data_IF_836771137157
#
_entry.id   IF_836771137157
#
_cell.length_a   1.000
_cell.length_b   1.000
_cell.length_c   1.000
_cell.angle_alpha   90.00
_cell.angle_beta   90.00
_cell.angle_gamma   90.00
#
_symmetry.space_group_name_H-M   'P 1'
#
loop_
_entity.id
_entity.type
_entity.pdbx_description
1 polymer ?
#
# COMPACT_ATOMS: atom_id res chain seq x y z
N UNK A 1 25.08 16.46 15.96
CA UNK A 1 23.61 15.85 16.58
C UNK A 1 22.78 15.16 15.58
N UNK A 2 23.04 13.51 16.09
CA UNK A 2 22.45 12.64 14.89
C UNK A 2 20.82 12.72 15.94
N UNK A 3 20.09 13.23 15.51
CA UNK A 3 18.65 13.08 16.25
C UNK A 3 18.38 11.59 15.78
N UNK A 4 18.23 10.38 16.54
CA UNK A 4 17.63 9.37 15.88
C UNK A 4 16.26 9.40 16.47
N UNK A 5 14.84 9.65 16.49
CA UNK A 5 13.60 9.92 17.05
C UNK A 5 13.18 8.46 16.89
N UNK A 6 12.76 7.97 18.13
CA UNK A 6 12.73 6.15 18.60
C UNK A 6 11.11 6.58 19.03
N UNK A 7 10.31 5.61 18.86
CA UNK A 7 9.37 5.28 20.30
C UNK A 7 7.50 5.39 19.42
N UNK A 8 7.01 3.92 19.42
CA UNK A 8 5.93 3.62 20.01
C UNK A 8 4.73 2.98 18.57
N UNK A 9 3.96 1.99 18.93
CA UNK A 9 3.48 1.19 17.99
C UNK A 9 2.22 1.37 18.49
N UNK A 10 1.34 0.94 17.24
CA UNK A 10 -0.67 0.53 17.23
C UNK A 10 -0.54 -0.73 16.20
N UNK A 11 -0.36 -1.41 16.11
CA UNK A 11 -1.39 -2.28 15.39
C UNK A 11 -1.94 -3.32 16.45
N UNK A 12 -3.64 -2.97 16.73
CA UNK A 12 -4.17 -3.96 17.46
C UNK A 12 -5.02 -4.55 16.86
N UNK A 13 -5.06 -5.88 17.19
CA UNK A 13 -5.64 -7.09 16.60
C UNK A 13 -6.84 -7.11 17.86
N UNK A 14 -7.89 -6.90 17.61
CA UNK A 14 -9.25 -7.28 18.44
C UNK A 14 -8.88 -8.76 19.24
N UNK A 15 -8.12 -9.05 20.07
CA UNK A 15 -7.73 -10.88 20.89
C UNK A 15 -8.41 -10.08 22.50
N UNK A 16 -9.80 -10.43 22.82
CA UNK A 16 -10.08 -10.40 23.83
C UNK A 16 -9.69 -10.75 25.70
N UNK A 17 -8.76 -11.20 25.27
CA UNK A 17 -8.21 -11.97 26.57
C UNK A 17 -6.71 -11.75 27.05
N UNK A 18 -5.88 -10.54 26.37
CA UNK A 18 -4.37 -10.79 26.96
C UNK A 18 -4.25 -9.45 26.91
N UNK A 19 -3.36 -8.56 27.64
CA UNK A 19 -2.53 -7.93 27.96
C UNK A 19 -2.41 -7.35 26.67
N UNK A 20 -2.19 -6.49 25.70
CA UNK A 20 -1.87 -5.68 24.49
C UNK A 20 -0.22 -5.69 24.42
N UNK A 21 0.33 -6.70 23.77
CA UNK A 21 1.80 -6.96 23.89
C UNK A 21 1.92 -6.50 23.01
N UNK A 22 3.29 -5.97 22.68
CA UNK A 22 4.23 -5.46 21.72
C UNK A 22 4.80 -7.01 21.26
N UNK A 23 4.18 -7.52 19.48
CA UNK A 23 4.96 -8.56 18.87
C UNK A 23 5.98 -8.11 17.95
N UNK A 24 7.43 -8.53 17.78
CA UNK A 24 8.12 -8.76 17.25
C UNK A 24 8.30 -8.94 16.04
N UNK A 25 8.48 -8.61 14.89
CA UNK A 25 8.63 -8.52 13.62
C UNK A 25 9.30 -9.88 13.21
N UNK A 26 10.79 -9.76 13.91
CA UNK A 26 12.24 -10.50 13.42
C UNK A 26 12.27 -10.38 14.81
N UNK A 27 13.75 -11.47 15.25
CA UNK A 27 14.94 -11.46 15.93
C UNK A 27 15.35 -10.19 16.27
N UNK A 28 15.60 -9.61 17.78
CA UNK A 28 16.41 -8.25 17.90
C UNK A 28 17.48 -8.51 18.56
N UNK A 29 18.98 -8.82 18.59
CA UNK A 29 19.67 -8.58 19.05
C UNK A 29 19.79 -7.67 20.03
N UNK A 30 19.66 -8.34 21.25
CA UNK A 30 20.43 -7.29 22.44
C UNK A 30 21.44 -5.86 22.17
N UNK A 31 20.72 -4.97 22.45
CA UNK A 31 21.27 -3.77 21.98
C UNK A 31 21.32 -3.19 20.85
N UNK A 32 20.47 -4.14 19.86
CA UNK A 32 19.44 -2.95 18.60
C UNK A 32 18.77 -2.85 19.06
N UNK A 33 18.60 -1.27 18.38
CA UNK A 33 17.23 -0.57 18.44
C UNK A 33 16.10 -0.85 17.77
N UNK A 34 15.37 -0.94 18.32
CA UNK A 34 13.52 -1.09 18.15
C UNK A 34 13.11 -0.37 17.36
N UNK A 35 12.74 -0.47 15.79
CA UNK A 35 11.91 0.47 15.45
C UNK A 35 10.87 0.29 14.42
N UNK A 36 9.97 1.33 13.92
CA UNK A 36 8.78 1.11 13.49
C UNK A 36 8.46 1.80 12.28
N UNK A 37 7.59 1.71 11.72
CA UNK A 37 6.75 2.41 10.55
C UNK A 37 5.71 3.31 11.29
N UNK A 38 6.08 5.01 10.86
CA UNK A 38 5.05 5.98 11.06
C UNK A 38 3.96 6.03 9.95
N UNK A 39 4.37 5.14 8.45
CA UNK A 39 3.17 5.15 7.40
C UNK A 39 2.88 4.25 7.13
N UNK A 40 1.98 3.93 6.70
CA UNK A 40 1.34 2.66 6.26
C UNK A 40 2.16 2.13 5.36
N UNK A 41 2.19 0.63 5.61
CA UNK A 41 3.45 -0.07 4.74
C UNK A 41 3.30 -0.54 3.84
N UNK A 42 2.03 0.16 2.24
CA UNK A 42 1.61 0.02 1.39
C UNK A 42 2.15 1.24 0.50
N UNK A 43 2.67 2.44 1.29
CA UNK A 43 3.12 3.43 0.41
C UNK A 43 4.55 3.69 -0.12
N UNK A 44 4.28 4.14 -1.63
CA UNK A 44 5.62 4.22 -2.03
C UNK A 44 6.53 5.32 -1.48
N UNK A 45 7.72 5.32 -1.88
CA UNK A 45 9.11 6.13 -1.42
C UNK A 45 8.96 7.70 -1.15
N UNK A 46 7.91 7.53 -2.21
CA UNK A 46 7.89 9.28 -2.30
C UNK A 46 6.17 9.72 -2.09
N UNK A 47 5.33 8.89 -1.89
CA UNK A 47 4.27 9.38 -0.52
C UNK A 47 5.04 9.30 0.65
N UNK A 48 5.39 8.55 1.17
CA UNK A 48 6.04 8.21 2.78
C UNK A 48 7.35 9.57 2.88
N UNK A 49 8.15 9.44 1.74
CA UNK A 49 8.75 10.99 2.11
C UNK A 49 7.98 12.44 2.46
N UNK A 50 6.88 12.48 1.76
CA UNK A 50 6.28 13.89 1.51
C UNK A 50 5.95 13.68 2.99
N UNK A 51 5.08 12.34 3.58
CA UNK A 51 4.40 12.38 4.71
C UNK A 51 5.08 13.02 5.88
N UNK A 52 6.45 12.18 5.89
CA UNK A 52 7.20 12.17 6.62
C UNK A 52 8.29 13.25 6.65
N UNK A 53 8.32 13.99 5.98
CA UNK A 53 8.53 15.60 5.43
C UNK A 53 7.98 16.63 6.23
N UNK A 54 6.65 15.75 5.96
CA UNK A 54 5.15 17.45 7.05
C UNK A 54 5.39 17.39 8.16
N UNK A 55 4.95 15.75 8.39
CA UNK A 55 4.14 15.15 9.10
C UNK A 55 5.13 15.05 10.58
N UNK A 56 6.56 14.70 10.13
CA UNK A 56 7.79 14.55 11.32
C UNK A 56 8.57 15.01 11.10
N UNK A 57 8.45 16.00 9.83
CA UNK A 57 10.16 17.00 9.88
C UNK A 57 10.99 16.14 9.34
N UNK A 58 10.96 15.59 9.09
CA UNK A 58 12.49 14.12 9.07
C UNK A 58 12.28 13.95 7.17
N UNK A 59 13.82 13.36 6.75
CA UNK A 59 13.52 12.83 5.76
C UNK A 59 14.03 11.17 5.82
N UNK A 60 13.24 10.47 6.00
CA UNK A 60 13.76 8.83 6.14
C UNK A 60 15.26 8.23 5.06
N UNK A 61 15.84 8.09 5.58
CA UNK A 61 17.14 7.59 5.01
C UNK A 61 17.23 5.87 5.78
N UNK A 62 16.06 5.40 6.08
CA UNK A 62 16.37 3.56 5.88
C UNK A 62 16.82 2.77 4.46
N UNK A 63 17.12 1.69 4.48
CA UNK A 63 17.48 1.13 3.79
C UNK A 63 16.52 1.18 2.49
N UNK A 64 15.03 0.76 2.70
CA UNK A 64 13.95 0.58 1.38
C UNK A 64 13.98 2.13 0.64
N UNK A 65 14.31 3.67 1.99
CA UNK A 65 14.33 4.97 1.10
C UNK A 65 14.99 5.15 0.43
N UNK A 66 16.10 4.39 0.79
CA UNK A 66 17.67 4.66 -0.10
C UNK A 66 17.48 4.06 -1.03
N UNK A 67 17.12 2.98 -1.37
CA UNK A 67 16.57 2.11 -2.71
C UNK A 67 15.76 1.83 -3.85
N UNK A 68 16.05 2.89 -4.76
CA UNK A 68 14.72 2.76 -6.03
C UNK A 68 13.86 1.58 -5.73
N UNK A 69 14.51 1.02 -5.90
CA UNK A 69 13.28 -1.01 -5.97
C UNK A 69 12.98 -0.91 -4.68
N UNK A 70 13.05 -0.42 -3.86
CA UNK A 70 12.06 -0.52 -2.54
C UNK A 70 12.44 -1.63 -2.09
N UNK A 71 13.54 -2.42 -1.88
CA UNK A 71 13.96 -3.76 -1.58
C UNK A 71 13.16 -4.54 -2.32
N UNK A 72 13.15 -4.86 -3.62
CA UNK A 72 12.41 -5.76 -4.90
C UNK A 72 11.06 -5.32 -4.68
N UNK A 73 10.50 -4.13 -4.07
CA UNK A 73 8.91 -4.48 -3.72
C UNK A 73 8.59 -3.65 -5.17
N UNK A 74 9.54 -2.86 -5.64
CA UNK A 74 8.71 -1.40 -6.45
C UNK A 74 7.41 -0.73 -6.69
N UNK A 75 6.91 -0.93 -5.33
CA UNK A 75 5.75 -0.20 -4.88
C UNK A 75 5.97 0.99 -5.79
N UNK A 76 6.98 1.87 -5.72
CA UNK A 76 7.01 3.36 -6.58
C UNK A 76 7.15 3.27 -8.28
N UNK A 77 7.34 2.18 -8.53
CA UNK A 77 7.94 1.75 -10.01
C UNK A 77 6.86 1.51 -10.49
N UNK A 78 7.18 1.86 -12.04
CA UNK A 78 6.16 2.29 -13.12
C UNK A 78 6.52 1.63 -14.21
N UNK A 79 5.47 0.68 -15.26
CA UNK A 79 5.54 0.47 -16.16
C UNK A 79 6.45 0.73 -17.44
N UNK A 80 7.56 0.95 -18.22
CA UNK A 80 8.13 1.51 -19.06
C UNK A 80 7.03 1.04 -20.62
N UNK A 81 7.26 2.56 -21.34
CA UNK A 81 6.29 2.15 -22.66
C UNK A 81 7.28 2.13 -23.57
N UNK A 82 8.32 2.13 -23.41
CA UNK A 82 9.58 1.84 -24.73
C UNK A 82 9.67 0.78 -24.61
N UNK A 83 9.52 0.22 -23.57
CA UNK A 83 9.89 -1.45 -24.42
C UNK A 83 9.09 -2.36 -22.87
N UNK A 84 9.11 -3.44 -23.67
CA UNK A 84 8.61 -4.93 -22.99
C UNK A 84 9.03 -5.51 -21.86
N UNK A 85 8.50 -5.17 -20.40
CA UNK A 85 9.17 -5.86 -19.22
C UNK A 85 9.88 -5.19 -18.44
N UNK A 86 10.14 -4.09 -19.25
CA UNK A 86 10.89 -2.99 -17.89
C UNK A 86 9.75 -2.27 -17.22
N UNK A 87 10.47 -1.48 -15.91
CA UNK A 87 10.21 -0.37 -15.09
C UNK A 87 10.83 0.83 -15.07
N UNK A 88 10.60 1.79 -14.90
CA UNK A 88 11.01 3.08 -14.51
C UNK A 88 11.01 3.13 -13.18
N UNK A 89 12.11 3.26 -12.69
CA UNK A 89 12.52 3.47 -11.01
C UNK A 89 11.75 5.36 -10.97
N UNK A 90 12.09 5.18 -9.40
CA UNK A 90 11.79 6.79 -8.77
C UNK A 90 13.10 7.45 -9.13
N UNK A 91 13.49 8.43 -9.09
CA UNK A 91 14.74 9.19 -8.72
C UNK A 91 15.29 9.11 -7.51
N UNK A 92 16.52 8.55 -7.06
CA UNK A 92 17.60 8.46 -5.87
C UNK A 92 17.26 9.95 -4.66
N UNK A 93 17.15 10.86 -5.79
CA UNK A 93 16.92 11.99 -4.63
C UNK A 93 15.75 13.06 -5.27
N UNK A 94 15.16 13.60 -3.91
CA UNK A 94 14.27 14.69 -4.40
C UNK A 94 14.19 15.46 -5.05
N UNK A 95 15.62 16.21 -5.44
CA UNK A 95 16.26 17.22 -6.40
C UNK A 95 15.95 16.79 -7.81
N UNK A 96 16.42 15.50 -8.41
CA UNK A 96 16.00 14.54 -9.67
C UNK A 96 14.79 14.51 -9.88
N UNK A 97 14.67 14.80 -11.19
CA UNK A 97 13.19 14.98 -11.75
C UNK A 97 13.04 14.08 -12.67
N UNK A 98 14.11 13.28 -13.05
CA UNK A 98 13.90 12.25 -14.39
C UNK A 98 13.53 10.84 -13.32
N UNK A 99 12.77 10.06 -13.99
CA UNK A 99 12.68 8.71 -14.10
C UNK A 99 13.18 7.77 -14.91
N UNK A 100 14.18 6.42 -14.67
CA UNK A 100 14.89 5.81 -15.61
C UNK A 100 14.31 4.55 -15.34
N UNK A 101 14.24 4.19 -16.88
CA UNK A 101 13.80 2.94 -17.06
C UNK A 101 14.54 1.39 -16.56
N UNK A 102 15.10 0.42 -15.71
CA UNK A 102 16.22 -0.02 -16.03
C UNK A 102 16.42 -1.31 -16.50
N UNK A 103 15.66 -1.47 -17.46
CA UNK A 103 15.54 -2.18 -19.18
C UNK A 103 16.18 -1.33 -20.15
N UNK A 104 16.19 -0.42 -20.51
CA UNK A 104 16.38 -0.14 -21.76
C UNK A 104 17.04 1.66 -21.83
N UNK A 105 16.84 2.14 -20.09
CA UNK A 105 17.72 3.67 -20.31
C UNK A 105 16.63 4.78 -20.63
N UNK A 106 15.81 4.09 -20.66
CA UNK A 106 14.34 5.70 -20.94
C UNK A 106 14.43 6.33 -20.24
N UNK A 107 14.63 7.59 -20.47
CA UNK A 107 13.80 8.78 -19.26
C UNK A 107 12.92 9.48 -19.10
N UNK A 108 11.84 9.13 -18.19
CA UNK A 108 10.62 9.91 -18.25
C UNK A 108 10.90 11.15 -17.05
N UNK A 109 9.93 12.33 -17.47
CA UNK A 109 9.95 13.85 -16.32
C UNK A 109 8.97 13.10 -15.40
N UNK A 110 9.62 13.46 -13.94
CA UNK A 110 9.06 12.86 -12.77
C UNK A 110 7.64 13.31 -12.87
N UNK A 111 6.97 14.83 -13.25
CA UNK A 111 5.62 15.57 -13.57
C UNK A 111 4.60 14.64 -14.21
N UNK A 112 5.25 13.94 -15.29
CA UNK A 112 4.70 12.99 -16.35
C UNK A 112 4.37 11.83 -15.45
N UNK A 113 5.16 10.86 -14.73
CA UNK A 113 4.80 9.66 -14.20
C UNK A 113 3.88 10.03 -12.66
N UNK A 114 3.80 11.36 -12.46
CA UNK A 114 3.16 11.44 -10.98
C UNK A 114 2.01 12.25 -11.68
N UNK A 115 1.28 12.63 -12.55
CA UNK A 115 0.17 12.91 -13.43
C UNK A 115 -0.58 11.21 -13.27
N UNK A 116 0.26 10.68 -14.15
CA UNK A 116 -0.68 9.14 -14.09
C UNK A 116 -0.40 8.75 -13.12
N UNK A 117 0.19 8.81 -11.76
CA UNK A 117 0.02 8.17 -10.64
C UNK A 117 -0.85 9.05 -10.13
N UNK A 118 -1.44 9.83 -10.42
CA UNK A 118 -2.57 10.65 -9.92
C UNK A 118 -3.79 10.58 -10.51
N UNK A 119 -3.94 9.95 -11.57
CA UNK A 119 -5.06 10.10 -12.66
C UNK A 119 -5.45 8.38 -12.09
N UNK A 120 -4.27 7.92 -11.88
CA UNK A 120 -4.25 5.78 -11.51
C UNK A 120 -5.52 6.25 -10.19
N UNK A 121 -4.95 7.04 -8.42
CA UNK A 121 -5.23 6.86 -7.63
C UNK A 121 -6.78 7.58 -7.77
N UNK A 122 -6.98 8.73 -8.66
CA UNK A 122 -8.67 8.98 -8.63
C UNK A 122 -9.49 8.24 -9.02
N UNK A 123 -9.05 7.45 -9.76
CA UNK A 123 -10.05 5.82 -10.44
C UNK A 123 -10.04 5.35 -9.70
N UNK A 124 -9.02 4.50 -8.91
CA UNK A 124 -9.29 4.13 -7.74
C UNK A 124 -10.12 4.10 -6.61
N UNK A 125 -9.82 5.50 -6.31
CA UNK A 125 -10.61 5.78 -5.24
C UNK A 125 -11.95 5.59 -5.74
N UNK A 126 -12.81 5.88 -6.56
CA UNK A 126 -13.57 5.93 -7.33
C UNK A 126 -14.66 4.96 -7.63
N UNK A 127 -13.67 3.95 -7.43
CA UNK A 127 -14.82 2.61 -7.19
C UNK A 127 -14.76 2.25 -6.22
N UNK A 128 -14.20 2.37 -4.85
CA UNK A 128 -14.39 1.66 -3.76
C UNK A 128 -16.07 1.68 -3.18
N UNK A 129 -15.96 -0.05 -2.81
CA UNK A 129 -17.33 -0.29 -2.31
C UNK A 129 -17.69 -1.16 -3.50
N UNK A 130 -17.62 -1.00 -4.60
CA UNK A 130 -17.76 -2.04 -6.16
C UNK A 130 -16.79 -2.63 -6.75
N UNK A 131 -17.50 -4.09 -6.35
CA UNK A 131 -15.93 -4.96 -6.70
C UNK A 131 -15.97 -5.06 -8.66
N UNK A 132 -17.04 -5.03 -8.76
CA UNK A 132 -16.66 -5.06 -10.71
C UNK A 132 -15.89 -4.08 -10.99
N UNK A 133 -16.41 -2.52 -10.78
CA UNK A 133 -15.36 -1.33 -10.65
C UNK A 133 -13.98 -1.79 -10.29
N UNK A 134 -13.75 -2.38 -9.33
CA UNK A 134 -12.53 -2.23 -8.44
C UNK A 134 -11.74 -3.16 -9.31
N UNK A 135 -12.61 -4.04 -10.30
CA UNK A 135 -11.57 -5.46 -10.76
C UNK A 135 -11.32 -4.75 -11.94
N UNK A 136 -12.59 -3.68 -12.73
CA UNK A 136 -11.70 -3.10 -13.92
C UNK A 136 -10.74 -2.18 -13.70
N UNK A 137 -10.69 -1.17 -12.55
CA UNK A 137 -9.50 -0.67 -12.38
C UNK A 137 -8.37 -1.41 -12.11
N UNK A 138 -8.63 -2.17 -11.10
CA UNK A 138 -7.13 -3.35 -11.05
C UNK A 138 -6.57 -3.91 -12.58
N UNK A 139 -7.49 -4.19 -13.53
CA UNK A 139 -7.18 -4.42 -14.92
C UNK A 139 -6.32 -3.21 -15.45
N UNK A 140 -7.11 -1.91 -15.49
CA UNK A 140 -6.09 -0.97 -16.09
C UNK A 140 -5.63 -0.37 -15.09
N UNK A 141 -4.95 -0.97 -14.30
CA UNK A 141 -3.75 -0.05 -13.50
C UNK A 141 -2.51 -0.97 -13.70
N UNK A 142 -3.09 -1.86 -13.61
CA UNK A 142 -2.25 -3.41 -13.72
C UNK A 142 -1.56 -2.95 -15.55
N UNK A 143 -2.19 -2.27 -16.34
CA UNK A 143 -1.97 -1.76 -17.32
C UNK A 143 -0.67 -0.53 -17.77
N UNK A 144 -1.50 0.07 -16.84
CA UNK A 144 -1.09 1.62 -16.65
C UNK A 144 0.23 2.07 -15.91
N UNK A 145 0.13 1.83 -14.88
CA UNK A 145 1.13 1.82 -13.82
C UNK A 145 2.08 0.26 -13.80
N UNK A 146 1.60 -1.03 -13.59
CA UNK A 146 2.13 -3.08 -13.33
C UNK A 146 1.50 -2.63 -12.25
N UNK A 147 1.87 -3.84 -11.76
CA UNK A 147 1.23 -5.04 -10.69
C UNK A 147 1.56 -4.67 -9.34
N UNK A 148 2.54 -4.19 -9.22
CA UNK A 148 3.10 -4.00 -8.04
C UNK A 148 3.19 -2.38 -7.59
N UNK A 149 2.68 -1.62 -8.17
CA UNK A 149 2.77 -0.20 -8.28
C UNK A 149 1.63 -0.04 -7.13
N UNK A 150 1.74 1.07 -6.14
CA UNK A 150 1.10 0.93 -4.40
C UNK A 150 -0.26 1.01 -4.40
N UNK A 151 -0.85 1.60 -6.31
CA UNK A 151 -1.75 2.20 -6.37
C UNK A 151 -2.99 0.73 -6.92
N UNK A 152 -2.22 -0.03 -7.69
CA UNK A 152 -2.55 -1.47 -8.11
C UNK A 152 -2.76 -2.66 -6.96
N UNK A 153 -2.08 -2.41 -6.15
CA UNK A 153 -2.05 -3.12 -4.54
C UNK A 153 -3.15 -2.68 -3.98
N UNK A 154 -3.07 -1.45 -3.88
CA UNK A 154 -3.98 -0.96 -3.22
C UNK A 154 -5.49 -1.58 -3.40
N UNK A 155 -5.81 -0.72 -4.69
CA UNK A 155 -7.18 -1.23 -5.61
C UNK A 155 -7.43 -2.68 -5.54
N UNK A 156 -6.51 -3.61 -5.47
CA UNK A 156 -6.46 -5.72 -5.57
C UNK A 156 -6.82 -5.23 -4.08
N UNK A 157 -6.22 -4.49 -2.77
CA UNK A 157 -6.50 -4.62 -1.35
C UNK A 157 -8.54 -4.67 -0.86
N UNK A 158 -8.72 -3.28 -1.69
CA UNK A 158 -10.16 -2.87 -1.50
C UNK A 158 -10.80 -3.53 -2.34
N UNK A 159 -10.28 -4.13 -3.32
CA UNK A 159 -11.15 -5.56 -3.74
C UNK A 159 -11.61 -6.67 -2.63
N UNK A 160 -10.68 -7.04 -2.70
CA UNK A 160 -10.54 -8.20 -1.44
C UNK A 160 -11.46 -7.88 -0.19
N UNK A 161 -11.07 -6.58 0.30
CA UNK A 161 -12.48 -5.94 0.98
C UNK A 161 -13.64 -5.87 1.14
N UNK A 162 -14.07 -5.39 -0.28
CA UNK A 162 -15.39 -5.26 -0.59
C UNK A 162 -15.96 -6.77 -1.08
N UNK A 163 -14.88 -7.89 -1.46
CA UNK A 163 -15.72 -9.03 -1.48
C UNK A 163 -16.16 -9.81 -0.09
N UNK A 164 -15.13 -9.32 0.62
CA UNK A 164 -14.95 -10.26 2.02
C UNK A 164 -16.46 -9.77 3.21
N UNK A 165 -16.53 -8.54 2.43
CA UNK A 165 -17.65 -7.52 3.38
C UNK A 165 -19.05 -8.00 2.72
N UNK A 166 -19.39 -8.42 1.42
CA UNK A 166 -20.38 -8.85 1.30
C UNK A 166 -20.61 -10.29 1.04
N UNK A 167 -19.87 -11.22 1.74
CA UNK A 167 -19.94 -12.49 1.91
C UNK A 167 -20.34 -12.84 3.36
N UNK A 168 -19.72 -12.01 4.18
CA UNK A 168 -20.31 -11.53 5.47
C UNK A 168 -21.01 -11.10 5.45
N UNK A 169 -21.91 -10.24 5.37
CA UNK A 169 -23.23 -10.00 4.96
C UNK A 169 -24.00 -11.05 4.44
N UNK A 170 -23.82 -11.51 3.43
CA UNK A 170 -24.79 -12.67 3.37
C UNK A 170 -24.47 -14.19 4.14
N UNK A 171 -23.94 -14.32 4.78
CA UNK A 171 -23.70 -15.35 5.83
C UNK A 171 -24.84 -14.69 6.83
N UNK A 172 -24.39 -13.37 7.65
CA UNK A 172 -25.24 -12.82 8.23
C UNK A 172 -26.60 -12.91 8.47
N UNK A 173 -27.00 -12.31 7.08
CA UNK A 173 -28.81 -12.38 6.55
C UNK A 173 -29.39 -14.08 6.54
N UNK A 174 -28.55 -15.24 6.05
CA UNK A 174 -28.67 -16.51 5.88
C UNK A 174 -29.45 -16.78 7.18
N UNK A 175 -28.34 -16.08 8.32
CA UNK A 175 -28.44 -16.86 9.81
C UNK A 175 -29.83 -16.46 10.56
N UNK A 176 -30.11 -14.98 10.30
CA UNK A 176 -31.17 -13.88 10.42
C UNK A 176 -32.29 -14.92 10.14
N UNK A 177 -32.41 -15.49 8.78
CA UNK A 177 -32.86 -15.80 8.41
C UNK A 177 -33.66 -17.13 8.71
N UNK A 178 -32.54 -18.11 9.03
CA UNK A 178 -32.66 -19.50 9.94
C UNK A 178 -32.90 -18.67 11.46
N UNK A 179 -32.87 -18.21 12.14
CA UNK A 179 -33.47 -17.46 13.63
C UNK A 179 -34.65 -17.26 13.15
N UNK A 180 -35.48 -16.60 12.38
CA UNK A 180 -36.76 -16.75 11.81
C UNK A 180 -37.80 -17.57 12.11
N UNK A 181 -36.93 -18.54 10.98
CA UNK A 181 -37.78 -19.75 10.62
C UNK A 181 -37.92 -20.28 12.10
N UNK A 182 -36.71 -20.93 12.83
CA UNK A 182 -36.25 -21.90 13.74
C UNK A 182 -37.66 -20.65 15.31
N UNK A 183 -37.72 -19.51 15.17
CA UNK A 183 -38.69 -18.80 16.00
C UNK A 183 -39.95 -19.20 15.54
N UNK A 184 -40.51 -19.16 14.38
CA UNK A 184 -41.77 -19.41 13.40
C UNK A 184 -42.02 -20.72 13.82
N UNK A 185 -41.19 -21.84 14.36
CA UNK A 185 -41.44 -23.84 14.00
C UNK A 185 -41.91 -23.46 15.56
N UNK A 186 -42.22 -22.84 16.36
CA UNK A 186 -42.37 -22.94 17.68
C UNK A 186 -44.08 -22.23 18.38
N UNK A 187 -44.74 -22.30 17.13
CA UNK A 187 -45.87 -21.35 16.90
C UNK A 187 -47.44 -22.12 16.23
#
# INVERSE_FOLDING_TARGET
MKSHATFMIYCLIPDTNKDPGFLQARNIPKGEAITNTYTPVLWGNRARAAYLASSKLFTCRCERCLDPRELGSHLSSVRCRQCQGGVLLPPSSPAETVWQCESCGENVAAAAVEAMVRAAATMAKGAVGDAEELQAVVCQMTRLVGECHYVTVGAKHSLVETIMAGRLHGEREREREREREREGLFT
#
